data_IF_991978604244
#
_entry.id   IF_991978604244
#
_cell.length_a   1.000
_cell.length_b   1.000
_cell.length_c   1.000
_cell.angle_alpha   90.00
_cell.angle_beta   90.00
_cell.angle_gamma   90.00
#
_symmetry.space_group_name_H-M   'P 1'
#
loop_
_entity.id
_entity.type
_entity.pdbx_description
1 polymer ?
#
# COMPACT_ATOMS: atom_id res chain seq x y z
N UNK A 1 -1.88 -3.15 -6.97
CA UNK A 1 -1.91 -1.82 -7.80
C UNK A 1 -0.23 -1.63 -8.25
N UNK A 2 0.73 -1.28 -6.85
CA UNK A 2 1.71 -0.57 -7.37
C UNK A 2 2.73 -2.25 -8.71
N UNK A 3 2.39 -3.39 -8.55
CA UNK A 3 3.27 -4.38 -9.24
C UNK A 3 2.60 -3.80 -10.60
N UNK A 4 1.53 -4.07 -11.42
CA UNK A 4 0.96 -4.20 -12.46
C UNK A 4 1.49 -2.76 -12.56
N UNK A 5 1.23 -1.50 -12.19
CA UNK A 5 1.77 -0.48 -12.94
C UNK A 5 3.43 -0.53 -13.26
N UNK A 6 4.46 -1.04 -12.29
CA UNK A 6 5.73 -1.37 -12.46
C UNK A 6 5.91 -2.16 -14.01
N UNK A 7 5.19 -3.20 -13.90
CA UNK A 7 5.47 -4.11 -15.22
C UNK A 7 4.88 -3.53 -16.03
N UNK A 8 3.95 -2.54 -16.38
CA UNK A 8 3.40 -1.88 -17.64
C UNK A 8 4.90 -0.51 -18.12
N UNK A 9 5.26 -0.22 -16.84
CA UNK A 9 6.20 0.82 -17.37
C UNK A 9 7.36 0.81 -17.22
N UNK A 10 8.13 -0.73 -16.38
CA UNK A 10 9.59 -1.11 -16.84
C UNK A 10 9.73 -2.10 -17.28
N UNK A 11 8.34 -3.35 -17.75
CA UNK A 11 8.74 -4.50 -17.97
C UNK A 11 8.89 -5.35 -16.67
N UNK A 12 9.20 -6.80 -17.24
CA UNK A 12 9.41 -7.63 -16.57
C UNK A 12 10.00 -8.01 -14.64
N UNK A 13 11.05 -7.39 -15.40
CA UNK A 13 12.49 -6.96 -14.43
C UNK A 13 12.38 -5.88 -13.04
N UNK A 14 10.75 -5.37 -13.46
CA UNK A 14 10.46 -4.52 -12.38
C UNK A 14 9.74 -5.65 -11.20
N UNK A 15 9.27 -6.78 -11.40
CA UNK A 15 8.64 -7.44 -10.81
C UNK A 15 8.99 -7.94 -9.26
N UNK A 16 10.48 -8.11 -9.31
CA UNK A 16 10.94 -8.18 -8.43
C UNK A 16 11.40 -7.42 -7.40
N UNK A 17 11.87 -6.06 -7.38
CA UNK A 17 12.26 -5.21 -6.34
C UNK A 17 10.46 -4.91 -6.44
N UNK A 18 9.51 -4.57 -7.15
CA UNK A 18 8.25 -4.19 -6.95
C UNK A 18 7.50 -4.81 -5.83
N UNK A 19 7.44 -6.22 -5.74
CA UNK A 19 7.62 -7.48 -4.92
C UNK A 19 7.58 -7.43 -3.37
N UNK A 20 9.23 -6.96 -3.80
CA UNK A 20 10.40 -6.47 -2.61
C UNK A 20 9.97 -5.94 -1.69
N UNK A 21 9.64 -4.29 -2.33
CA UNK A 21 8.93 -3.00 -1.77
C UNK A 21 7.58 -3.42 -0.97
N UNK A 22 6.66 -4.18 -1.79
CA UNK A 22 5.56 -4.57 -0.95
C UNK A 22 5.37 -4.94 -0.08
N UNK A 23 6.20 -5.96 -0.02
CA UNK A 23 6.20 -7.04 0.98
C UNK A 23 7.13 -6.09 2.10
N UNK A 24 7.65 -5.86 2.36
CA UNK A 24 8.27 -5.43 3.63
C UNK A 24 7.44 -3.80 3.97
N UNK A 25 6.35 -3.49 3.27
CA UNK A 25 5.43 -2.01 3.39
C UNK A 25 4.80 -3.08 4.25
N UNK A 26 3.77 -3.68 3.57
CA UNK A 26 3.03 -4.61 4.04
C UNK A 26 3.73 -4.96 5.65
N UNK A 27 4.55 -5.61 5.36
CA UNK A 27 5.19 -6.31 7.40
C UNK A 27 5.11 -5.19 7.98
N UNK A 28 5.53 -3.81 7.75
CA UNK A 28 5.64 -2.89 8.22
C UNK A 28 4.21 -2.09 8.85
N UNK A 29 3.42 -2.21 7.95
CA UNK A 29 2.27 -1.79 8.69
C UNK A 29 1.26 -2.95 9.31
N UNK A 30 1.38 -3.62 9.05
CA UNK A 30 0.87 -5.07 9.67
C UNK A 30 1.26 -5.21 11.23
N UNK A 31 2.78 -4.86 11.38
CA UNK A 31 3.44 -4.62 12.87
C UNK A 31 3.31 -3.45 13.39
N UNK A 32 3.46 -2.50 12.72
CA UNK A 32 2.78 -1.21 13.43
C UNK A 32 1.66 -0.40 13.39
N UNK A 33 0.98 -0.95 13.01
CA UNK A 33 -0.53 -0.62 13.24
C UNK A 33 -1.37 -0.98 14.34
N UNK A 34 -1.15 -2.17 14.18
CA UNK A 34 -1.48 -2.59 15.76
C UNK A 34 -0.98 -2.30 16.94
N UNK A 35 0.38 -2.44 16.96
CA UNK A 35 1.40 -1.43 17.86
C UNK A 35 0.76 -0.33 18.07
N UNK A 36 0.18 0.70 17.51
CA UNK A 36 -0.12 2.46 17.51
C UNK A 36 -1.90 2.31 17.87
N UNK A 37 -2.47 1.27 17.29
CA UNK A 37 -4.09 1.54 17.34
C UNK A 37 -4.66 0.73 18.40
N UNK A 38 -3.81 -0.89 18.74
CA UNK A 38 -4.05 -1.47 19.52
C UNK A 38 -4.34 -0.75 20.89
N UNK A 39 -5.89 -1.36 21.30
CA UNK A 39 -6.20 -0.83 22.78
C UNK A 39 -5.57 -0.08 23.80
N UNK A 40 -5.26 1.12 24.05
CA UNK A 40 -4.70 1.97 25.13
C UNK A 40 -4.67 0.78 26.70
N UNK A 41 -4.91 -0.23 26.43
CA UNK A 41 -4.55 -0.69 27.99
C UNK A 41 -3.25 -0.71 28.66
N UNK A 42 -2.80 0.10 29.35
CA UNK A 42 -1.35 0.41 30.02
C UNK A 42 -0.57 -0.69 30.23
N UNK A 43 -0.23 -2.00 29.58
CA UNK A 43 0.47 -2.98 29.60
C UNK A 43 1.93 -3.00 29.19
N UNK A 44 2.86 -2.95 29.39
CA UNK A 44 4.18 -3.56 28.90
C UNK A 44 4.27 -3.71 27.31
N UNK A 45 4.72 -2.77 26.59
CA UNK A 45 5.42 -3.13 25.58
C UNK A 45 5.34 -4.30 24.82
N UNK A 46 5.88 -6.03 25.55
CA UNK A 46 5.51 -7.26 25.29
C UNK A 46 4.46 -7.52 25.33
N UNK A 47 3.50 -6.85 26.10
CA UNK A 47 2.16 -7.65 25.68
C UNK A 47 1.25 -6.80 24.26
N UNK A 48 1.70 -5.62 24.15
CA UNK A 48 0.97 -5.44 23.01
C UNK A 48 1.84 -5.57 21.74
N UNK A 49 3.03 -5.97 21.87
CA UNK A 49 3.68 -6.64 21.02
C UNK A 49 3.01 -8.23 20.61
N UNK A 50 2.73 -9.07 21.63
CA UNK A 50 1.78 -9.90 21.41
C UNK A 50 0.54 -10.19 21.22
N UNK A 51 -0.58 -9.09 21.61
CA UNK A 51 -1.50 -8.66 20.84
C UNK A 51 -1.32 -8.28 19.27
N UNK A 52 -0.73 -7.22 19.04
CA UNK A 52 -0.13 -7.26 17.26
C UNK A 52 0.05 -8.70 16.65
N UNK A 53 0.90 -9.55 17.09
CA UNK A 53 1.13 -10.75 16.81
C UNK A 53 0.18 -11.93 16.59
N UNK A 54 -1.02 -11.81 17.42
CA UNK A 54 -2.15 -12.44 17.57
C UNK A 54 -3.08 -11.99 16.63
N UNK A 55 -3.38 -10.43 16.39
CA UNK A 55 -3.89 -9.88 15.69
C UNK A 55 -3.76 -10.33 13.84
N UNK A 56 -2.40 -9.99 14.05
CA UNK A 56 -1.82 -10.26 12.39
C UNK A 56 -2.58 -11.38 12.00
N UNK A 57 -2.46 -12.79 13.09
CA UNK A 57 -2.70 -14.28 12.84
C UNK A 57 -4.34 -14.03 12.38
N UNK A 58 -4.81 -13.35 13.11
CA UNK A 58 -6.28 -13.27 13.06
C UNK A 58 -6.93 -12.32 11.72
N UNK A 59 -5.80 -12.02 11.09
CA UNK A 59 -5.64 -11.08 9.49
C UNK A 59 -6.56 -11.80 8.78
N UNK A 60 -7.25 -11.25 8.32
CA UNK A 60 -8.18 -12.21 6.97
C UNK A 60 -7.28 -11.91 5.92
N UNK A 61 -6.65 -11.33 5.48
CA UNK A 61 -5.48 -11.12 4.06
C UNK A 61 -4.25 -11.68 4.60
N UNK A 62 -3.78 -11.80 5.67
CA UNK A 62 -2.71 -12.86 6.00
C UNK A 62 -3.09 -14.35 5.87
N UNK A 63 -4.26 -14.41 6.23
CA UNK A 63 -4.66 -15.69 6.58
C UNK A 63 -5.19 -15.89 4.93
N UNK A 64 -5.51 -15.22 4.52
CA UNK A 64 -6.08 -16.12 2.81
C UNK A 64 -4.70 -16.58 2.32
N UNK A 65 -3.55 -15.28 2.04
CA UNK A 65 -2.23 -15.53 1.46
C UNK A 65 -1.11 -16.79 1.94
N UNK A 66 -1.66 -17.39 2.93
CA UNK A 66 -0.95 -18.26 3.52
C UNK A 66 -1.44 -19.58 3.05
N UNK A 67 -2.99 -19.51 2.94
CA UNK A 67 -3.84 -20.41 2.40
C UNK A 67 -3.39 -20.49 0.98
N UNK A 68 -3.13 -19.40 0.46
CA UNK A 68 -3.06 -19.23 -1.02
C UNK A 68 -1.33 -19.72 -1.38
N UNK A 69 -0.84 -20.01 -0.42
CA UNK A 69 0.76 -20.46 -0.78
C UNK A 69 0.53 -21.79 -0.37
N UNK A 70 -0.24 -22.20 0.57
CA UNK A 70 0.19 -23.82 0.61
C UNK A 70 -0.71 -24.33 -0.62
N UNK A 71 -1.78 -23.87 -0.79
CA UNK A 71 -2.42 -24.69 -1.88
C UNK A 71 -1.30 -24.82 -3.06
N UNK A 72 -0.71 -23.59 -3.36
CA UNK A 72 0.61 -23.45 -4.56
C UNK A 72 1.86 -24.52 -4.53
N UNK A 73 2.03 -24.62 -3.10
CA UNK A 73 3.15 -25.39 -3.13
C UNK A 73 2.67 -26.73 -2.64
N UNK A 74 1.63 -27.73 -2.46
CA UNK A 74 1.68 -28.43 -2.21
C UNK A 74 0.71 -29.35 -3.79
N UNK A 75 0.55 -28.61 -4.05
CA UNK A 75 -0.07 -28.47 -5.78
C UNK A 75 -1.70 -29.01 -6.06
N UNK A 76 -2.40 -28.54 -4.77
CA UNK A 76 -3.43 -29.23 -4.43
C UNK A 76 -4.43 -28.69 -5.98
N UNK A 77 -4.89 -29.73 -6.75
CA UNK A 77 -5.58 -29.27 -7.61
C UNK A 77 -7.32 -28.78 -7.07
N UNK A 78 -6.78 -27.79 -7.28
CA UNK A 78 -8.11 -26.80 -6.61
C UNK A 78 -9.32 -26.95 -7.84
N UNK A 79 -10.73 -26.95 -7.49
CA UNK A 79 -11.77 -26.77 -8.57
C UNK A 79 -11.77 -26.04 -9.66
N UNK A 80 -11.58 -25.90 -10.53
CA UNK A 80 -11.71 -25.24 -11.72
C UNK A 80 -12.30 -23.76 -11.17
N UNK A 81 -14.01 -24.03 -10.70
CA UNK A 81 -15.14 -23.28 -10.15
C UNK A 81 -14.33 -22.30 -9.03
N UNK A 82 -13.82 -23.18 -8.19
CA UNK A 82 -12.91 -22.12 -7.11
C UNK A 82 -11.86 -21.26 -7.23
N UNK A 83 -11.13 -21.33 -8.34
CA UNK A 83 -10.48 -20.44 -8.83
C UNK A 83 -10.81 -19.26 -9.96
N UNK A 84 -12.17 -19.81 -10.97
CA UNK A 84 -12.93 -18.99 -11.55
C UNK A 84 -13.69 -18.10 -10.71
N UNK A 85 -14.29 -18.40 -9.53
CA UNK A 85 -14.87 -17.44 -8.74
C UNK A 85 -13.78 -16.54 -7.80
N UNK A 86 -12.69 -16.67 -6.92
CA UNK A 86 -11.98 -16.44 -6.57
C UNK A 86 -10.94 -15.31 -7.60
N UNK A 87 -11.03 -15.23 -8.82
CA UNK A 87 -10.87 -14.59 -10.00
C UNK A 87 -11.58 -13.43 -9.97
N UNK A 88 -13.08 -13.80 -10.25
CA UNK A 88 -13.78 -12.74 -10.28
C UNK A 88 -14.21 -11.66 -9.09
N UNK A 89 -14.22 -12.55 -8.01
CA UNK A 89 -14.24 -11.63 -6.55
C UNK A 89 -12.95 -11.09 -6.88
N UNK A 90 -11.78 -11.00 -6.90
CA UNK A 90 -10.50 -10.63 -6.97
C UNK A 90 -10.75 -9.19 -7.78
N UNK A 91 -11.21 -9.68 -9.14
CA UNK A 91 -11.29 -8.64 -9.82
C UNK A 91 -12.28 -7.10 -9.51
N UNK A 92 -13.45 -8.01 -9.00
CA UNK A 92 -14.18 -6.92 -8.14
C UNK A 92 -14.38 -6.00 -7.00
N UNK A 93 -13.24 -7.04 -6.17
CA UNK A 93 -12.95 -6.06 -4.51
C UNK A 93 -12.42 -4.57 -4.65
N UNK A 94 -11.22 -4.52 -5.80
CA UNK A 94 -10.72 -3.29 -6.00
C UNK A 94 -12.13 -2.30 -6.31
N UNK A 95 -12.94 -2.59 -7.41
CA UNK A 95 -13.84 -1.20 -7.45
C UNK A 95 -14.74 -0.94 -6.42
N UNK A 96 -15.42 -2.04 -5.45
CA UNK A 96 -15.93 -2.50 -4.56
C UNK A 96 -15.50 -1.78 -3.17
N UNK A 97 -14.17 -1.59 -2.83
CA UNK A 97 -13.40 -1.07 -1.54
C UNK A 97 -13.67 0.45 -1.89
N UNK A 98 -13.06 0.59 -3.75
CA UNK A 98 -13.15 2.40 -4.18
C UNK A 98 -14.25 2.49 -3.81
N UNK A 99 -15.64 1.78 -3.79
CA UNK A 99 -16.89 2.48 -4.08
C UNK A 99 -17.33 2.89 -2.41
N UNK A 100 -16.52 1.84 -1.44
CA UNK A 100 -16.68 1.65 -0.14
C UNK A 100 -16.07 2.89 0.22
N UNK A 101 -15.38 3.58 -0.05
CA UNK A 101 -14.26 4.35 0.39
C UNK A 101 -14.94 5.72 0.13
N UNK A 102 -15.59 6.17 -1.34
CA UNK A 102 -15.61 6.99 -1.65
C UNK A 102 -17.50 7.36 -0.79
N UNK A 103 -18.06 6.32 -0.18
CA UNK A 103 -19.46 6.14 0.78
C UNK A 103 -18.74 6.64 1.87
N UNK A 104 -18.04 6.05 2.35
CA UNK A 104 -17.26 6.61 3.45
C UNK A 104 -17.26 8.02 3.81
N UNK A 105 -16.44 8.56 2.36
CA UNK A 105 -16.58 10.13 2.36
C UNK A 105 -17.57 11.10 2.18
N UNK A 106 -18.70 10.19 1.56
CA UNK A 106 -19.98 10.94 1.51
C UNK A 106 -20.91 11.21 2.81
N UNK A 107 -21.17 9.87 3.19
CA UNK A 107 -21.62 9.79 4.61
C UNK A 107 -20.68 10.54 6.08
N UNK A 108 -19.64 10.70 5.87
CA UNK A 108 -19.04 11.49 6.62
C UNK A 108 -19.45 13.25 6.94
N UNK A 109 -19.51 13.46 8.41
CA UNK A 109 -19.62 14.65 8.08
C UNK A 109 -18.26 15.65 7.43
N UNK A 110 -18.03 15.92 6.52
CA UNK A 110 -16.94 16.69 5.88
C UNK A 110 -16.74 18.08 6.57
N UNK A 111 -15.09 17.51 7.32
CA UNK A 111 -14.70 18.48 7.93
C UNK A 111 -13.91 19.78 7.37
N UNK A 112 -13.79 18.97 5.98
CA UNK A 112 -12.87 19.55 4.91
C UNK A 112 -11.39 19.00 4.77
N UNK A 113 -11.21 19.41 3.84
CA UNK A 113 -9.33 19.32 4.04
C UNK A 113 -8.74 20.01 5.15
N UNK A 114 -8.32 19.97 6.09
CA UNK A 114 -7.45 20.63 7.27
C UNK A 114 -6.28 20.91 6.68
N UNK A 115 -5.47 22.15 7.18
CA UNK A 115 -4.47 22.41 6.60
C UNK A 115 -3.17 20.94 7.58
N UNK A 116 -3.24 20.20 8.30
CA UNK A 116 -3.20 18.99 8.82
C UNK A 116 -3.21 17.89 7.53
N UNK A 117 -4.26 17.76 7.09
CA UNK A 117 -4.71 16.23 6.16
C UNK A 117 -3.96 17.28 4.85
N UNK A 118 -3.76 18.43 4.41
CA UNK A 118 -3.07 18.76 2.92
C UNK A 118 -1.54 18.66 3.28
N UNK A 119 -1.02 18.76 5.23
CA UNK A 119 0.22 18.83 5.44
C UNK A 119 0.44 17.19 4.82
N UNK A 120 -0.04 16.14 5.12
CA UNK A 120 0.29 14.62 5.20
C UNK A 120 0.33 14.24 3.90
N UNK A 121 -0.27 15.10 3.17
CA UNK A 121 -0.67 13.86 1.61
C UNK A 121 0.63 15.09 1.06
N UNK A 122 0.97 16.19 1.22
CA UNK A 122 2.51 17.49 0.56
C UNK A 122 3.66 16.25 1.00
N UNK A 123 3.95 16.02 2.68
CA UNK A 123 4.40 15.36 2.69
C UNK A 123 4.79 14.31 2.91
N UNK A 124 3.93 12.99 2.45
CA UNK A 124 4.08 11.81 1.42
C UNK A 124 4.09 11.71 -0.02
N UNK A 125 3.65 12.93 -0.47
CA UNK A 125 3.32 13.08 -2.09
C UNK A 125 4.88 13.50 -2.79
N UNK A 126 5.54 14.40 -2.02
CA UNK A 126 6.50 14.82 -2.35
C UNK A 126 7.55 14.67 -1.44
N UNK A 127 7.51 15.00 0.09
CA UNK A 127 8.77 14.72 0.50
C UNK A 127 9.59 13.32 0.23
N UNK A 128 8.63 12.03 0.93
CA UNK A 128 8.87 10.66 0.62
C UNK A 128 9.96 10.28 -0.85
N UNK A 129 8.89 10.59 -1.70
CA UNK A 129 9.69 10.37 -3.35
C UNK A 129 10.73 10.90 -3.69
N UNK A 130 10.96 12.26 -2.68
CA UNK A 130 12.61 13.23 -2.72
C UNK A 130 13.12 12.12 -1.77
N UNK A 131 12.94 12.13 -0.68
CA UNK A 131 14.07 10.99 -0.10
C UNK A 131 14.45 10.15 -0.77
N UNK A 132 13.33 9.53 -0.82
CA UNK A 132 13.70 7.74 -1.75
C UNK A 132 14.69 7.73 -2.99
N UNK A 133 14.71 9.38 -3.64
CA UNK A 133 15.56 9.30 -4.33
C UNK A 133 16.61 10.07 -4.28
N UNK A 134 16.92 10.44 -3.48
CA UNK A 134 18.24 10.60 -2.96
C UNK A 134 18.85 10.25 -2.46
N UNK A 135 18.36 9.10 -1.62
CA UNK A 135 18.76 8.01 -0.87
C UNK A 135 19.32 7.06 -1.75
N UNK A 136 18.51 6.19 -2.76
CA UNK A 136 18.33 5.53 -4.05
C UNK A 136 20.25 5.92 -4.68
N UNK A 137 20.08 7.23 -5.22
CA UNK A 137 20.76 7.97 -6.42
C UNK A 137 22.05 7.98 -5.53
N UNK A 138 22.48 8.32 -4.18
CA UNK A 138 23.57 8.73 -3.22
C UNK A 138 24.00 7.65 -2.89
N UNK A 139 23.32 6.21 -2.85
CA UNK A 139 23.75 4.96 -2.73
C UNK A 139 24.62 4.43 -3.95
N UNK A 140 24.27 4.76 -5.10
CA UNK A 140 25.03 4.32 -6.07
C UNK A 140 24.99 2.69 -6.69
N UNK A 141 24.38 1.89 -5.70
CA UNK A 141 24.86 0.45 -5.98
C UNK A 141 23.18 -0.34 -6.45
N UNK A 142 22.31 0.70 -7.16
CA UNK A 142 21.22 -0.58 -8.19
C UNK A 142 21.07 0.17 -8.98
N UNK A 143 20.79 -1.22 -9.88
CA UNK A 143 20.76 -0.97 -11.54
C UNK A 143 18.85 0.24 -11.72
N UNK A 144 19.58 0.82 -13.10
CA UNK A 144 18.53 2.22 -13.35
C UNK A 144 16.72 1.18 -13.06
N UNK A 145 16.88 0.50 -13.40
CA UNK A 145 15.31 -0.64 -13.58
C UNK A 145 15.22 -0.39 -11.97
N UNK A 146 15.88 -0.88 -10.87
CA UNK A 146 15.48 -0.57 -9.43
C UNK A 146 15.53 0.63 -8.91
N UNK A 147 16.45 1.18 -9.29
CA UNK A 147 16.40 2.91 -8.72
C UNK A 147 15.07 3.42 -9.36
N UNK A 148 14.11 3.31 -10.48
CA UNK A 148 13.27 3.38 -11.09
C UNK A 148 12.17 2.93 -10.38
N UNK A 149 12.10 2.20 -9.87
CA UNK A 149 10.95 0.87 -9.30
C UNK A 149 11.07 1.93 -7.56
N UNK A 150 11.96 1.72 -7.12
CA UNK A 150 11.78 2.17 -6.19
C UNK A 150 11.49 3.89 -5.47
N UNK A 151 11.95 4.61 -6.90
CA UNK A 151 11.00 6.29 -6.76
C UNK A 151 10.10 6.17 -7.42
N UNK A 152 9.39 5.13 -8.35
CA UNK A 152 8.07 5.50 -8.59
C UNK A 152 7.04 5.15 -7.47
N UNK A 153 7.60 3.84 -7.27
CA UNK A 153 6.44 3.45 -5.82
C UNK A 153 6.65 3.82 -4.70
N UNK A 154 7.69 4.77 -4.19
CA UNK A 154 7.97 6.04 -3.45
C UNK A 154 6.48 7.00 -3.62
N UNK A 155 6.34 7.25 -4.64
CA UNK A 155 5.25 8.21 -5.56
C UNK A 155 4.16 7.76 -5.35
N UNK A 156 3.60 6.29 -4.95
CA UNK A 156 2.26 6.23 -4.92
C UNK A 156 1.33 6.38 -3.89
N UNK A 157 0.05 6.77 -4.09
CA UNK A 157 -0.70 8.00 -2.99
C UNK A 157 -0.99 6.49 -1.79
N UNK A 158 -1.00 6.67 -0.66
CA UNK A 158 -1.26 5.59 0.46
C UNK A 158 -2.51 4.75 0.03
N UNK A 159 -1.68 3.55 0.44
CA UNK A 159 -2.64 2.34 0.02
C UNK A 159 -3.88 2.23 0.62
N UNK A 160 -4.96 1.23 -0.04
CA UNK A 160 -6.22 1.36 0.60
C UNK A 160 -6.23 0.12 1.77
N UNK A 161 -4.98 -0.55 2.17
CA UNK A 161 -4.88 -1.28 3.50
C UNK A 161 -4.79 -0.31 4.88
N UNK A 162 -3.91 0.78 4.66
CA UNK A 162 -3.73 1.38 5.43
C UNK A 162 -6.09 2.11 5.84
N UNK A 163 -6.71 2.42 5.02
CA UNK A 163 -8.05 2.45 4.93
C UNK A 163 -8.52 0.81 5.70
N UNK A 164 -8.42 0.56 5.23
CA UNK A 164 -8.78 -0.92 5.64
C UNK A 164 -8.70 -1.16 7.32
N UNK A 165 -7.35 -1.16 7.51
CA UNK A 165 -7.06 -0.96 8.84
C UNK A 165 -7.60 -0.29 9.69
N UNK A 166 -7.33 1.16 9.30
CA UNK A 166 -8.09 2.68 10.25
C UNK A 166 -9.28 2.26 10.21
N UNK A 167 -10.38 1.19 9.86
CA UNK A 167 -11.66 0.47 9.76
C UNK A 167 -11.97 -0.53 10.62
N UNK A 168 -10.77 -1.63 10.59
CA UNK A 168 -10.84 -2.27 11.72
C UNK A 168 -10.44 -1.96 13.16
N UNK A 169 -9.62 -0.99 12.95
CA UNK A 169 -9.21 -0.61 14.37
C UNK A 169 -9.97 0.41 14.88
N UNK A 170 -11.28 0.22 14.53
CA UNK A 170 -11.98 1.73 14.90
C UNK A 170 -11.51 3.23 14.61
N UNK A 171 -10.13 3.46 14.28
CA UNK A 171 -9.86 4.63 14.29
C UNK A 171 -10.10 5.49 13.27
N UNK A 172 -9.78 6.47 13.01
CA UNK A 172 -10.47 8.27 12.30
C UNK A 172 -10.24 7.93 10.79
N UNK A 173 -10.89 7.03 10.02
CA UNK A 173 -11.35 5.73 9.00
C UNK A 173 -11.97 7.05 7.59
N UNK A 174 -12.42 8.12 8.56
CA UNK A 174 -12.92 9.55 7.65
C UNK A 174 -11.67 10.08 7.18
N UNK A 175 -10.49 10.03 8.22
CA UNK A 175 -9.71 11.58 7.74
C UNK A 175 -8.28 10.52 6.92
N UNK A 176 -8.47 9.58 6.65
CA UNK A 176 -7.61 8.37 6.37
C UNK A 176 -8.64 7.97 4.70
N UNK A 177 -9.64 8.04 5.09
CA UNK A 177 -10.34 8.11 3.40
C UNK A 177 -10.16 8.70 2.81
N UNK A 178 -10.30 10.55 3.22
CA UNK A 178 -10.34 11.84 3.08
C UNK A 178 -9.00 12.21 2.24
N UNK A 179 -8.02 11.44 2.88
CA UNK A 179 -6.21 11.81 2.60
C UNK A 179 -5.99 10.83 1.27
N UNK A 180 -6.56 9.60 1.81
CA UNK A 180 -6.26 8.44 0.22
C UNK A 180 -6.94 8.96 -0.81
N UNK A 181 -8.33 9.32 -0.70
CA UNK A 181 -9.26 9.44 -2.24
C UNK A 181 -8.33 11.04 -2.63
N UNK A 182 -7.71 11.97 -1.94
CA UNK A 182 -7.50 13.47 -2.61
C UNK A 182 -6.15 13.33 -2.80
N UNK A 183 -5.26 12.24 -2.36
CA UNK A 183 -3.73 11.74 -2.32
C UNK A 183 -3.64 10.94 -3.72
N UNK A 184 -4.99 9.81 -3.86
CA UNK A 184 -5.11 9.37 -5.18
C UNK A 184 -5.61 10.60 -6.52
N UNK A 185 -6.13 11.47 -6.35
CA UNK A 185 -6.20 12.63 -7.08
C UNK A 185 -5.35 13.04 -7.50
N UNK A 186 -4.86 13.97 -6.82
CA UNK A 186 -3.13 14.60 -6.88
C UNK A 186 -1.91 13.64 -7.01
N UNK A 187 -2.20 12.26 -6.93
CA UNK A 187 -0.92 11.31 -7.56
C UNK A 187 -1.01 11.35 -8.87
N UNK A 188 -2.28 11.41 -9.47
CA UNK A 188 -2.19 11.08 -10.99
C UNK A 188 -1.41 12.42 -11.33
N UNK A 189 -1.20 13.24 -10.87
CA UNK A 189 0.03 14.24 -11.48
C UNK A 189 1.02 14.48 -11.25
N UNK A 190 0.96 14.22 -10.31
CA UNK A 190 2.85 13.46 -9.37
C UNK A 190 3.11 12.96 -10.11
N UNK A 191 2.35 11.14 -10.12
CA UNK A 191 3.41 10.19 -10.87
C UNK A 191 3.79 10.44 -12.15
N UNK A 192 3.00 10.78 -12.47
CA UNK A 192 3.36 11.55 -14.10
C UNK A 192 4.60 12.14 -14.46
N UNK A 193 4.74 13.23 -13.66
CA UNK A 193 5.98 13.89 -13.47
C UNK A 193 6.83 13.33 -13.02
N UNK A 194 6.95 12.48 -11.88
CA UNK A 194 7.85 11.47 -11.71
C UNK A 194 8.51 10.54 -12.75
N UNK A 195 7.21 9.73 -13.55
CA UNK A 195 7.76 8.92 -14.21
C UNK A 195 8.36 9.62 -15.41
N UNK A 196 8.20 11.24 -15.75
CA UNK A 196 8.98 11.52 -16.83
C UNK A 196 9.95 11.82 -16.39
N UNK A 197 10.56 12.55 -15.18
CA UNK A 197 12.30 12.77 -14.65
C UNK A 197 13.02 11.46 -14.69
N UNK A 198 12.22 10.64 -14.03
CA UNK A 198 12.93 8.78 -13.80
C UNK A 198 13.25 8.34 -15.40
N UNK A 199 12.63 8.91 -16.71
CA UNK A 199 12.60 8.29 -17.78
C UNK A 199 13.80 9.16 -18.17
N UNK A 200 13.64 10.57 -18.53
CA UNK A 200 14.98 11.44 -18.60
C UNK A 200 16.29 10.69 -17.88
N UNK A 201 16.48 10.92 -16.53
CA UNK A 201 17.58 10.69 -15.95
C UNK A 201 18.49 9.20 -15.28
N UNK A 202 17.31 8.53 -15.49
CA UNK A 202 17.78 7.33 -15.42
C UNK A 202 17.65 6.30 -16.51
N UNK A 203 16.93 6.39 -17.43
CA UNK A 203 16.52 4.96 -18.86
C UNK A 203 17.36 5.57 -19.63
N UNK A 204 17.55 6.89 -20.13
CA UNK A 204 18.43 7.11 -21.32
C UNK A 204 19.49 7.83 -21.02
N UNK A 205 20.36 7.74 -19.51
CA UNK A 205 21.47 7.55 -19.02
C UNK A 205 22.45 6.17 -19.43
#
# INVERSE_FOLDING_TARGET
MGIPLMVALLGEDAIIPATLILTFDNIIHFIIVPLIAGRNDGGSILKRLGYGLLELIKNPFLIATIIGILVSAFGINTLNLIVNLSDQLGKSAIPTALFSLGLSLSLSKFSGITFNKLFLIVMKLIIHPVLVAVVIVSLGIFTPVWAATAIIMGSLPTALTVYMLARQYDKDAETVSSITLFGTLISVGTISMVIYYVDILLLKS
#
